data_IF_728584218934
#
_entry.id   IF_728584218934
#
_cell.length_a   1.000
_cell.length_b   1.000
_cell.length_c   1.000
_cell.angle_alpha   90.00
_cell.angle_beta   90.00
_cell.angle_gamma   90.00
#
_symmetry.space_group_name_H-M   'P 1'
#
loop_
_entity.id
_entity.type
_entity.pdbx_description
1 polymer ?
#
# COMPACT_ATOMS: atom_id res chain seq x y z
N UNK A 1 -9.08 -10.32 -15.64
CA UNK A 1 -8.57 -9.37 -14.93
C UNK A 1 -8.20 -9.54 -13.34
N UNK A 2 -7.37 -10.42 -13.06
CA UNK A 2 -6.67 -9.76 -11.55
C UNK A 2 -5.09 -9.17 -12.02
N UNK A 3 -4.42 -8.15 -11.52
CA UNK A 3 -3.52 -7.45 -11.60
C UNK A 3 -3.64 -6.41 -12.70
N UNK A 4 -4.73 -5.41 -12.87
CA UNK A 4 -3.88 -4.44 -13.91
C UNK A 4 -2.68 -3.72 -12.84
N UNK A 5 -1.77 -5.24 -13.10
CA UNK A 5 -0.55 -4.01 -12.38
C UNK A 5 0.75 -3.43 -13.43
N UNK A 6 0.79 -1.77 -13.25
CA UNK A 6 1.40 -1.58 -14.08
C UNK A 6 2.79 -1.80 -14.60
N UNK A 7 3.80 -2.24 -13.94
CA UNK A 7 4.52 -3.32 -13.90
C UNK A 7 3.88 -4.29 -15.06
N UNK A 8 3.33 -4.77 -14.82
CA UNK A 8 2.11 -5.88 -16.05
C UNK A 8 2.15 -5.32 -17.43
N UNK A 9 1.89 -3.88 -17.01
CA UNK A 9 1.45 -2.76 -18.23
C UNK A 9 3.01 -2.06 -19.11
N UNK A 10 3.80 -2.04 -18.01
CA UNK A 10 5.03 -1.38 -18.64
C UNK A 10 5.84 -2.40 -19.40
N UNK A 11 5.85 -4.12 -18.94
CA UNK A 11 6.59 -4.88 -19.46
C UNK A 11 5.90 -5.33 -21.15
N UNK A 12 4.47 -4.98 -21.62
CA UNK A 12 3.82 -5.26 -22.77
C UNK A 12 4.12 -4.27 -23.51
N UNK A 13 4.81 -2.88 -22.78
CA UNK A 13 4.96 -1.66 -23.92
C UNK A 13 6.32 -1.61 -25.07
N UNK A 14 7.07 -2.67 -24.08
CA UNK A 14 8.61 -2.64 -24.96
C UNK A 14 8.85 -4.43 -25.37
N UNK A 15 8.96 -4.75 -26.60
CA UNK A 15 9.10 -6.11 -27.25
C UNK A 15 10.31 -7.11 -26.50
N UNK A 16 9.83 -8.39 -26.53
CA UNK A 16 10.43 -9.40 -25.92
C UNK A 16 11.70 -9.50 -26.11
N UNK A 17 12.56 -9.44 -25.09
CA UNK A 17 13.87 -9.59 -25.19
C UNK A 17 14.99 -7.84 -25.30
N UNK A 18 14.26 -6.72 -25.40
CA UNK A 18 14.29 -5.84 -24.94
C UNK A 18 15.20 -5.27 -24.25
N UNK A 19 16.63 -4.86 -24.26
CA UNK A 19 17.42 -4.47 -23.47
C UNK A 19 17.00 -3.14 -22.50
N UNK A 20 16.81 -2.39 -23.01
CA UNK A 20 15.67 -0.99 -22.40
C UNK A 20 14.69 -1.39 -21.22
N UNK A 21 13.94 -3.01 -21.05
CA UNK A 21 13.02 -3.11 -20.32
C UNK A 21 13.28 -3.24 -18.55
N UNK A 22 14.94 -3.47 -18.71
CA UNK A 22 15.28 -3.06 -17.00
C UNK A 22 15.66 -2.02 -16.65
N UNK A 23 15.87 -1.34 -17.58
CA UNK A 23 16.22 0.64 -17.36
C UNK A 23 14.71 0.94 -16.90
N UNK A 24 13.58 0.94 -17.59
CA UNK A 24 12.19 0.79 -17.80
C UNK A 24 11.54 0.30 -16.21
N UNK A 25 12.29 -0.83 -15.48
CA UNK A 25 11.60 -0.72 -14.41
C UNK A 25 12.57 -0.48 -13.27
N UNK A 26 14.08 -0.25 -13.69
CA UNK A 26 15.13 0.61 -12.37
C UNK A 26 14.51 2.22 -12.39
N UNK A 27 13.92 2.74 -13.62
CA UNK A 27 13.11 4.61 -13.39
C UNK A 27 11.47 4.05 -12.76
N UNK A 28 10.61 2.87 -13.41
CA UNK A 28 9.15 2.67 -12.36
C UNK A 28 9.49 2.24 -10.89
N UNK A 29 10.60 1.81 -10.58
CA UNK A 29 10.72 1.82 -8.98
C UNK A 29 11.50 2.84 -8.67
N UNK A 30 12.80 3.65 -9.23
CA UNK A 30 12.79 5.14 -8.34
C UNK A 30 11.86 6.15 -8.11
N UNK A 31 10.88 6.17 -9.46
CA UNK A 31 9.73 6.72 -9.13
C UNK A 31 8.76 6.71 -7.82
N UNK A 32 8.46 5.30 -7.97
CA UNK A 32 8.10 5.07 -6.41
C UNK A 32 8.59 5.13 -4.99
N UNK A 33 9.89 5.23 -5.41
CA UNK A 33 10.33 5.35 -3.83
C UNK A 33 10.68 7.01 -4.03
N UNK A 34 10.58 7.77 -4.85
CA UNK A 34 10.84 9.54 -5.09
C UNK A 34 9.30 9.52 -4.20
N UNK A 35 8.36 9.20 -4.92
CA UNK A 35 7.30 9.64 -4.30
C UNK A 35 6.20 9.00 -3.11
N UNK A 36 7.06 7.64 -2.35
CA UNK A 36 7.02 7.41 -0.91
C UNK A 36 8.25 8.48 0.09
N UNK A 37 9.18 8.87 -0.42
CA UNK A 37 10.12 9.91 -0.02
C UNK A 37 9.26 11.41 0.38
N UNK A 38 8.55 12.18 -1.08
CA UNK A 38 7.80 13.41 -0.83
C UNK A 38 6.47 12.82 0.24
N UNK A 39 5.68 11.98 -0.09
CA UNK A 39 4.60 11.75 0.85
C UNK A 39 4.74 11.86 2.16
N UNK A 40 5.64 10.52 2.82
CA UNK A 40 6.36 10.42 4.07
C UNK A 40 6.95 12.12 4.21
N UNK A 41 7.87 12.76 3.59
CA UNK A 41 8.36 13.54 4.39
C UNK A 41 7.23 14.96 4.14
N UNK A 42 6.34 15.45 3.66
CA UNK A 42 5.43 16.48 3.37
C UNK A 42 4.05 16.11 4.18
N UNK A 43 3.32 15.00 4.18
CA UNK A 43 2.42 14.35 4.66
C UNK A 43 2.26 14.85 6.50
N UNK A 44 3.28 13.99 7.32
CA UNK A 44 3.37 15.15 8.84
C UNK A 44 3.34 16.19 9.08
N UNK A 45 3.98 16.95 7.75
CA UNK A 45 4.45 18.92 8.31
C UNK A 45 3.23 19.24 8.21
N UNK A 46 2.14 18.49 6.62
CA UNK A 46 0.83 19.33 6.74
C UNK A 46 -0.34 18.79 7.31
N UNK A 47 -0.62 17.33 8.36
CA UNK A 47 -1.12 17.17 9.05
C UNK A 47 -0.58 18.04 10.50
N UNK A 48 0.42 18.01 10.86
CA UNK A 48 0.53 19.18 12.19
C UNK A 48 0.29 20.46 11.94
N UNK A 49 0.09 21.09 10.90
CA UNK A 49 0.02 22.57 10.31
C UNK A 49 -1.80 22.70 10.22
N UNK A 50 -2.36 21.99 9.29
CA UNK A 50 -3.32 21.92 8.84
C UNK A 50 -4.84 20.69 9.31
N UNK A 51 -4.22 20.17 9.82
CA UNK A 51 -4.54 18.67 10.29
C UNK A 51 -4.79 17.56 9.79
N UNK A 52 -5.50 16.47 10.10
CA UNK A 52 -5.28 15.11 9.00
C UNK A 52 -6.26 15.20 7.90
N UNK A 53 -7.36 15.67 8.74
CA UNK A 53 -8.43 16.06 7.38
C UNK A 53 -8.05 16.67 6.08
N UNK A 54 -7.11 17.76 6.45
CA UNK A 54 -6.75 18.20 4.77
C UNK A 54 -5.43 17.09 4.26
N UNK A 55 -5.20 16.56 5.03
CA UNK A 55 -3.97 15.67 4.46
C UNK A 55 -4.72 14.78 3.96
N UNK A 56 -5.32 14.17 4.30
CA UNK A 56 -6.03 13.15 3.84
C UNK A 56 -7.23 13.21 2.50
N UNK A 57 -7.32 14.54 2.48
CA UNK A 57 -8.09 15.44 0.79
C UNK A 57 -7.01 15.29 -0.02
N UNK A 58 -6.25 16.03 0.78
CA UNK A 58 -4.89 16.39 -0.39
C UNK A 58 -4.17 15.39 -1.02
N UNK A 59 -3.95 13.75 -0.41
CA UNK A 59 -3.74 12.87 -1.31
C UNK A 59 -4.82 11.99 -1.96
N UNK A 60 -6.14 12.15 -1.32
CA UNK A 60 -7.46 11.96 -2.31
C UNK A 60 -6.82 12.99 -3.72
N UNK A 61 -6.58 14.31 -3.69
CA UNK A 61 -6.98 14.99 -4.58
C UNK A 61 -5.49 14.41 -5.39
N UNK A 62 -4.36 13.74 -4.65
CA UNK A 62 -3.19 13.54 -6.11
C UNK A 62 -3.30 12.20 -6.90
N UNK A 63 -4.44 11.71 -5.99
CA UNK A 63 -5.06 10.50 -6.81
C UNK A 63 -5.63 10.72 -7.99
N UNK A 64 -6.57 11.89 -7.62
CA UNK A 64 -7.37 12.32 -8.82
C UNK A 64 -6.23 12.94 -9.83
N UNK A 65 -5.71 13.87 -9.57
CA UNK A 65 -4.39 13.82 -10.53
C UNK A 65 -3.76 13.03 -11.44
N UNK A 66 -3.56 12.10 -10.69
CA UNK A 66 -2.94 10.80 -11.44
C UNK A 66 -3.87 9.83 -12.08
N UNK A 67 -4.92 9.97 -11.90
CA UNK A 67 -5.84 9.85 -13.32
C UNK A 67 -6.52 10.08 -13.87
N UNK A 68 -6.49 11.44 -13.90
CA UNK A 68 -6.17 12.46 -14.99
C UNK A 68 -5.50 12.33 -16.01
N UNK A 69 -4.28 12.47 -15.51
CA UNK A 69 -3.06 12.10 -16.39
C UNK A 69 -2.85 10.75 -17.13
N UNK A 70 -3.13 9.84 -16.22
CA UNK A 70 -3.31 8.67 -17.13
C UNK A 70 -4.39 8.63 -18.04
N UNK A 71 -5.81 9.37 -17.96
CA UNK A 71 -6.56 9.73 -18.81
C UNK A 71 -5.85 10.56 -20.22
N UNK A 72 -5.23 11.19 -19.85
CA UNK A 72 -4.90 12.18 -20.83
C UNK A 72 -3.39 11.72 -22.11
N UNK A 73 -2.60 10.74 -21.20
CA UNK A 73 -1.86 9.99 -21.84
C UNK A 73 -2.29 8.74 -22.13
N UNK A 74 -3.57 8.37 -22.04
CA UNK A 74 -3.78 6.55 -22.30
C UNK A 74 -4.11 6.71 -23.42
N UNK A 75 -4.04 7.27 -24.82
CA UNK A 75 -3.50 6.81 -26.17
C UNK A 75 -2.14 6.75 -26.61
N UNK A 76 -1.26 6.57 -25.82
CA UNK A 76 0.01 6.06 -25.36
C UNK A 76 -0.14 4.66 -25.57
N UNK A 77 -0.99 3.69 -24.87
CA UNK A 77 -0.84 2.52 -24.26
C UNK A 77 -2.08 1.93 -24.79
N UNK A 78 -2.85 2.68 -25.27
CA UNK A 78 -4.18 2.10 -25.90
C UNK A 78 -3.89 0.54 -27.00
N UNK A 79 -2.79 0.50 -27.44
CA UNK A 79 -2.50 -0.67 -28.01
C UNK A 79 -2.11 -1.86 -28.03
N UNK A 80 -2.40 -1.99 -26.65
CA UNK A 80 -1.20 -2.21 -25.75
C UNK A 80 -1.68 -3.14 -24.52
N UNK A 81 -3.32 -3.62 -24.84
CA UNK A 81 -4.44 -3.94 -24.53
C UNK A 81 -4.66 -5.49 -24.43
N UNK A 82 -4.99 -6.35 -23.40
CA UNK A 82 -5.31 -7.60 -23.45
C UNK A 82 -6.66 -8.10 -24.09
N UNK A 83 -7.31 -8.77 -24.96
CA UNK A 83 -8.55 -9.71 -25.55
C UNK A 83 -9.68 -8.80 -24.67
N UNK A 84 -9.73 -9.15 -23.06
CA UNK A 84 -10.56 -8.95 -22.36
C UNK A 84 -11.06 -7.09 -22.55
N UNK A 85 -9.41 -6.21 -22.55
CA UNK A 85 -9.74 -4.57 -22.63
C UNK A 85 -10.72 -4.35 -24.18
N UNK A 86 -10.77 -5.08 -25.05
CA UNK A 86 -11.92 -4.67 -26.54
C UNK A 86 -13.25 -4.70 -25.95
N UNK A 87 -13.57 -5.62 -25.48
CA UNK A 87 -14.89 -5.51 -24.97
C UNK A 87 -15.52 -5.07 -24.09
N UNK A 88 -16.99 -4.18 -24.52
CA UNK A 88 -17.82 -3.32 -23.83
C UNK A 88 -17.67 -3.60 -22.16
N UNK A 89 -17.31 -2.90 -21.24
CA UNK A 89 -17.16 -2.56 -20.08
C UNK A 89 -18.65 -2.78 -19.79
N UNK A 90 -19.08 -4.03 -18.85
CA UNK A 90 -20.27 -4.30 -18.74
C UNK A 90 -20.65 -3.22 -17.21
N UNK A 91 -21.43 -2.46 -17.69
CA UNK A 91 -21.81 -1.38 -16.87
C UNK A 91 -22.68 -2.21 -14.87
N UNK A 92 -23.22 -3.12 -15.41
CA UNK A 92 -23.67 -3.87 -14.42
C UNK A 92 -22.45 -4.21 -13.16
N UNK A 93 -21.32 -4.83 -13.43
CA UNK A 93 -20.41 -5.21 -12.87
C UNK A 93 -19.63 -3.81 -12.46
N UNK A 94 -19.66 -2.79 -12.96
CA UNK A 94 -19.37 -1.31 -12.76
C UNK A 94 -19.86 -0.97 -11.36
N UNK A 95 -20.80 -1.17 -11.63
CA UNK A 95 -21.98 -0.60 -10.64
C UNK A 95 -21.99 -0.88 -9.24
N UNK A 96 -21.81 -2.41 -9.56
CA UNK A 96 -21.79 -3.42 -8.26
C UNK A 96 -20.69 -3.35 -7.80
N UNK A 97 -18.96 -3.25 -8.53
CA UNK A 97 -17.74 -3.03 -7.63
C UNK A 97 -17.96 -1.44 -7.28
N UNK A 98 -18.22 -0.50 -7.77
CA UNK A 98 -18.62 0.65 -7.21
C UNK A 98 -19.63 0.92 -6.05
N UNK A 99 -20.36 0.43 -6.07
CA UNK A 99 -21.78 0.03 -5.14
C UNK A 99 -20.59 -0.65 -3.97
N UNK A 100 -20.17 -1.43 -4.02
CA UNK A 100 -19.74 -2.17 -3.40
C UNK A 100 -18.66 -2.10 -2.58
N UNK A 101 -17.68 -1.16 -3.37
CA UNK A 101 -16.56 -0.13 -2.81
C UNK A 101 -17.24 1.29 -1.68
N UNK A 102 -18.07 1.47 -2.19
CA UNK A 102 -18.63 2.64 -1.06
C UNK A 102 -19.69 1.17 0.31
N UNK A 103 -19.72 0.53 0.42
CA UNK A 103 -20.43 -0.20 0.88
C UNK A 103 -19.26 -0.71 2.02
N UNK A 104 -18.51 -1.02 1.07
CA UNK A 104 -17.18 -1.44 2.23
C UNK A 104 -16.10 -0.42 2.83
N UNK A 105 -16.13 0.98 2.61
CA UNK A 105 -16.20 2.50 3.31
C UNK A 105 -16.70 2.16 4.54
N UNK A 106 -18.09 2.23 4.33
CA UNK A 106 -18.98 1.95 5.43
C UNK A 106 -18.29 1.16 6.75
N UNK A 107 -18.28 0.21 6.07
CA UNK A 107 -17.82 -1.07 6.99
C UNK A 107 -16.86 -0.64 7.64
N UNK A 108 -15.42 -0.31 6.91
CA UNK A 108 -14.36 -0.23 7.91
C UNK A 108 -14.42 1.15 8.61
N UNK A 109 -15.02 1.89 8.26
CA UNK A 109 -15.36 3.40 9.07
C UNK A 109 -16.00 2.72 10.43
N UNK A 110 -17.19 1.78 10.33
CA UNK A 110 -17.70 1.18 11.10
C UNK A 110 -16.83 0.26 12.21
N UNK A 111 -15.98 -0.36 11.47
CA UNK A 111 -15.02 -1.75 12.29
C UNK A 111 -14.06 -0.38 12.86
N UNK A 112 -13.74 0.65 12.69
CA UNK A 112 -12.59 1.08 13.53
C UNK A 112 -13.51 1.92 14.35
N UNK A 113 -14.62 2.34 14.83
CA UNK A 113 -15.20 2.79 16.03
C UNK A 113 -15.06 1.48 16.64
N UNK A 114 -15.57 0.66 16.07
CA UNK A 114 -15.80 -0.57 17.37
C UNK A 114 -14.18 -1.70 16.97
N UNK A 115 -13.37 -1.19 17.83
CA UNK A 115 -11.81 -1.62 17.87
C UNK A 115 -11.79 -3.04 18.10
N UNK A 116 -12.45 -3.42 19.24
CA UNK A 116 -12.68 -4.86 20.02
C UNK A 116 -13.08 -5.31 18.74
N UNK A 117 -14.13 -5.29 17.77
CA UNK A 117 -14.56 -6.01 17.09
C UNK A 117 -13.52 -6.32 15.97
N UNK A 118 -12.88 -5.40 15.57
CA UNK A 118 -11.76 -4.92 14.48
C UNK A 118 -10.79 -6.16 14.85
N UNK A 119 -10.26 -5.87 15.90
CA UNK A 119 -9.23 -6.94 16.57
C UNK A 119 -9.80 -8.68 16.40
N UNK A 120 -11.44 -8.44 16.95
CA UNK A 120 -11.62 -10.08 17.13
C UNK A 120 -12.05 -10.40 15.55
N UNK A 121 -12.28 -9.75 14.44
CA UNK A 121 -12.41 -10.17 12.90
C UNK A 121 -10.90 -10.57 12.70
N UNK A 122 -9.88 -9.62 12.79
CA UNK A 122 -8.60 -10.19 12.63
C UNK A 122 -7.85 -11.51 13.45
N UNK A 123 -8.22 -11.80 14.36
CA UNK A 123 -7.83 -12.91 15.02
C UNK A 123 -8.57 -13.81 14.38
N UNK A 124 -9.80 -13.76 14.52
CA UNK A 124 -10.63 -14.95 13.81
C UNK A 124 -10.40 -15.35 12.51
N UNK A 125 -9.97 -14.40 11.44
CA UNK A 125 -9.45 -14.54 10.38
C UNK A 125 -8.10 -15.00 10.32
N UNK A 126 -7.53 -14.73 11.40
CA UNK A 126 -6.12 -14.99 11.18
C UNK A 126 -5.92 -16.68 11.57
N UNK A 127 -6.53 -17.28 12.65
CA UNK A 127 -6.83 -18.55 12.83
C UNK A 127 -7.56 -19.47 11.59
N UNK A 128 -8.85 -18.68 10.83
CA UNK A 128 -9.47 -19.48 9.85
C UNK A 128 -7.88 -19.75 8.82
N UNK A 129 -7.43 -18.49 8.36
CA UNK A 129 -6.49 -18.83 7.48
C UNK A 129 -5.27 -19.90 7.83
N UNK A 130 -4.92 -19.75 9.17
CA UNK A 130 -3.71 -20.46 9.59
C UNK A 130 -4.69 -22.27 9.52
N UNK A 131 -5.51 -22.40 10.49
CA UNK A 131 -6.14 -23.55 10.15
C UNK A 131 -6.10 -23.98 8.22
N UNK A 132 -6.52 -23.20 7.67
CA UNK A 132 -6.86 -23.66 6.31
C UNK A 132 -5.35 -23.83 5.46
N UNK A 133 -4.62 -23.40 5.89
CA UNK A 133 -3.03 -23.72 5.67
C UNK A 133 -2.43 -25.03 6.14
N UNK A 134 -3.09 -25.14 7.08
CA UNK A 134 -2.55 -26.67 7.57
C UNK A 134 -3.10 -27.71 7.25
N UNK A 135 -4.44 -27.19 7.29
CA UNK A 135 -5.54 -28.58 6.45
C UNK A 135 -5.18 -28.79 4.99
N UNK A 136 -4.62 -27.57 4.09
CA UNK A 136 -3.91 -28.14 3.06
C UNK A 136 -3.01 -28.93 3.27
N UNK A 137 -1.98 -28.42 3.68
CA UNK A 137 -0.65 -28.99 4.17
C UNK A 137 -0.70 -30.37 4.47
N UNK A 138 -1.92 -30.68 5.33
CA UNK A 138 -1.88 -31.97 5.81
C UNK A 138 -2.64 -33.24 4.81
N UNK A 139 -2.97 -32.34 3.63
CA UNK A 139 -3.69 -33.08 2.54
C UNK A 139 -2.93 -33.62 1.48
N UNK A 140 -0.97 -33.18 1.48
CA UNK A 140 -0.39 -33.57 0.64
C UNK A 140 0.59 -34.54 1.20
N UNK A 141 1.44 -35.13 -0.03
CA UNK A 141 2.44 -36.27 0.47
C UNK A 141 3.53 -35.83 1.66
N UNK A 142 4.24 -36.90 1.92
CA UNK A 142 5.43 -35.89 2.89
C UNK A 142 5.98 -35.16 2.69
N UNK A 143 6.39 -35.62 1.10
CA UNK A 143 7.72 -33.88 0.57
C UNK A 143 6.83 -32.76 0.30
N UNK A 144 5.65 -32.60 0.19
CA UNK A 144 4.99 -31.28 -0.47
C UNK A 144 4.50 -30.86 1.47
N UNK A 145 4.29 -31.68 2.38
CA UNK A 145 3.92 -31.18 3.43
C UNK A 145 5.45 -30.43 4.37
N UNK A 146 6.58 -31.50 3.91
CA UNK A 146 7.93 -30.36 4.45
C UNK A 146 7.71 -29.13 3.65
N UNK A 147 8.26 -29.25 2.34
CA UNK A 147 7.96 -27.99 1.57
C UNK A 147 6.96 -26.88 2.00
N UNK A 148 5.70 -27.48 2.77
CA UNK A 148 4.62 -26.54 3.05
C UNK A 148 5.21 -26.10 5.09
N UNK A 149 5.80 -27.00 5.49
CA UNK A 149 6.59 -26.33 6.85
C UNK A 149 7.47 -25.45 6.79
N UNK A 150 8.44 -25.37 5.63
CA UNK A 150 9.55 -24.29 5.49
C UNK A 150 8.75 -23.21 4.96
N UNK A 151 7.76 -23.22 4.26
CA UNK A 151 7.20 -21.88 3.71
C UNK A 151 6.83 -21.17 5.32
N UNK A 152 6.48 -22.19 5.72
CA UNK A 152 5.11 -21.35 7.43
C UNK A 152 6.84 -20.98 7.94
N UNK A 153 7.97 -21.43 8.20
CA UNK A 153 8.75 -21.07 8.85
C UNK A 153 9.51 -19.38 8.08
N UNK A 154 9.11 -18.93 6.74
CA UNK A 154 9.69 -18.16 6.01
C UNK A 154 8.65 -17.23 5.93
N UNK A 155 7.05 -17.54 6.24
CA UNK A 155 6.07 -16.64 6.56
C UNK A 155 6.06 -16.18 7.72
N UNK A 156 6.21 -16.67 8.74
CA UNK A 156 6.44 -16.32 10.42
C UNK A 156 8.09 -15.18 10.04
N UNK A 157 9.24 -15.57 9.47
CA UNK A 157 9.71 -14.54 9.31
C UNK A 157 9.57 -12.90 8.64
N UNK A 158 9.12 -13.22 7.71
CA UNK A 158 8.27 -12.44 7.09
C UNK A 158 7.67 -11.33 7.91
N UNK A 159 6.57 -11.81 8.46
CA UNK A 159 5.78 -11.22 9.30
C UNK A 159 6.06 -10.56 10.35
N UNK A 160 7.64 -11.03 11.11
CA UNK A 160 8.36 -10.76 12.06
C UNK A 160 9.10 -9.10 11.60
N UNK A 161 9.55 -9.87 10.37
CA UNK A 161 10.26 -8.61 9.69
C UNK A 161 9.10 -7.79 9.12
N UNK A 162 8.13 -7.20 8.52
CA UNK A 162 7.19 -6.05 8.19
C UNK A 162 6.61 -5.82 9.78
N UNK A 163 6.31 -6.49 10.94
CA UNK A 163 6.04 -5.76 12.00
C UNK A 163 7.15 -4.65 12.29
N UNK A 164 8.22 -5.01 12.32
CA UNK A 164 9.52 -4.54 12.51
C UNK A 164 9.61 -3.15 11.99
N UNK A 165 9.77 -3.36 10.82
CA UNK A 165 9.40 -2.75 9.45
C UNK A 165 8.82 -1.17 9.65
N UNK A 166 7.70 -1.81 9.64
CA UNK A 166 6.43 -1.00 9.94
C UNK A 166 6.45 -0.08 10.50
N UNK A 167 7.23 -0.13 12.22
CA UNK A 167 7.24 0.34 13.22
C UNK A 167 8.90 1.48 13.13
N UNK A 168 9.69 1.03 12.49
CA UNK A 168 10.76 2.03 11.96
C UNK A 168 10.58 3.35 12.27
N UNK A 169 9.61 3.65 11.46
CA UNK A 169 9.06 5.17 11.56
C UNK A 169 8.77 5.80 13.12
N UNK A 170 7.94 4.95 13.98
CA UNK A 170 7.62 5.16 15.15
C UNK A 170 8.66 5.19 16.14
N UNK A 171 9.75 4.19 16.15
CA UNK A 171 11.15 4.12 16.57
C UNK A 171 11.94 5.49 16.14
N UNK A 172 11.82 6.05 15.39
CA UNK A 172 13.00 7.24 14.98
C UNK A 172 11.76 8.61 15.43
N UNK A 173 10.89 8.48 15.73
CA UNK A 173 9.96 9.34 16.29
C UNK A 173 10.36 9.85 17.93
N UNK A 174 10.44 8.41 18.28
CA UNK A 174 10.55 8.56 19.74
C UNK A 174 12.03 9.15 19.62
N UNK A 175 13.02 9.19 19.06
CA UNK A 175 14.33 8.91 19.29
C UNK A 175 14.05 10.44 18.72
N UNK A 176 13.78 11.20 17.80
CA UNK A 176 13.59 12.84 18.23
C UNK A 176 13.49 13.29 19.03
N UNK A 177 11.83 12.98 19.41
CA UNK A 177 11.38 13.67 20.16
C UNK A 177 12.34 13.79 21.99
N UNK A 178 13.01 12.26 22.10
CA UNK A 178 13.79 12.12 23.31
C UNK A 178 15.34 12.45 23.24
N UNK A 179 15.73 12.62 21.98
CA UNK A 179 17.05 12.79 21.50
C UNK A 179 17.16 14.23 20.71
N UNK A 180 16.71 14.62 20.30
CA UNK A 180 16.67 15.51 19.18
C UNK A 180 16.16 16.75 20.00
N UNK A 181 17.43 17.67 20.24
CA UNK A 181 17.23 19.24 21.05
C UNK A 181 16.76 20.57 20.03
N UNK A 182 16.31 21.37 19.83
CA UNK A 182 15.92 22.31 18.95
C UNK A 182 16.55 23.42 19.15
N UNK A 183 18.09 22.97 20.15
CA UNK A 183 19.20 24.52 19.91
C UNK A 183 19.96 24.13 19.24
N UNK A 184 20.03 24.99 18.24
CA UNK A 184 21.16 24.94 17.21
C UNK A 184 22.21 26.26 18.20
N UNK A 185 23.16 25.51 18.46
CA UNK A 185 24.34 26.75 18.71
C UNK A 185 23.97 27.67 20.10
N UNK A 186 22.96 26.64 20.84
CA UNK A 186 22.67 27.86 22.86
C UNK A 186 21.86 28.57 22.12
N UNK A 187 21.15 29.10 20.77
CA UNK A 187 20.10 29.65 20.44
C UNK A 187 18.76 29.47 20.70
N UNK A 188 17.76 29.26 21.28
CA UNK A 188 16.03 28.95 21.16
C UNK A 188 15.85 28.91 20.07
N UNK A 189 15.31 27.96 19.18
CA UNK A 189 14.24 28.41 18.06
C UNK A 189 12.85 28.75 18.72
N UNK A 190 12.32 29.81 19.02
CA UNK A 190 11.17 30.49 19.28
C UNK A 190 9.74 29.90 18.47
N UNK A 191 9.67 28.52 18.61
CA UNK A 191 8.20 28.16 18.26
C UNK A 191 7.65 26.67 19.12
N UNK A 192 7.88 26.93 20.25
CA UNK A 192 7.43 26.17 21.59
C UNK A 192 7.00 27.20 22.44
N UNK A 193 5.41 27.72 22.25
CA UNK A 193 4.25 28.53 23.50
C UNK A 193 2.88 27.68 22.68
N UNK A 194 2.04 26.82 23.44
CA UNK A 194 1.01 26.28 23.47
C UNK A 194 0.54 24.84 22.34
N UNK A 195 0.92 24.22 23.54
CA UNK A 195 0.19 22.73 23.94
C UNK A 195 0.27 21.84 25.29
N UNK A 196 0.18 22.17 25.96
CA UNK A 196 0.11 21.05 26.77
C UNK A 196 -1.51 20.33 26.19
#
# INVERSE_FOLDING_TARGET
>A
MFKANPASLLSKCYPPKDARLDGAFTLFYMSINIGSLLSLSLAPVIAEKFGYAVTYNLCGAGLIIALLVYFACRGMVKDIGSEPDHRPLSLRNLALVLAGTVVMIFLCAWLMHNVMIANLVLIVLSVVVIAFFFREAFRLDKTGRNKMFVAFILMIEAVLFYILYAQMPTSLNFFAINNVHHEILALPSTRSASRR
#
